data_IF_080802036459
#
_entry.id   IF_080802036459
#
_cell.length_a   1.000
_cell.length_b   1.000
_cell.length_c   1.000
_cell.angle_alpha   90.00
_cell.angle_beta   90.00
_cell.angle_gamma   90.00
#
_symmetry.space_group_name_H-M   'P 1'
#
loop_
_entity.id
_entity.type
_entity.pdbx_description
1 polymer ?
#
# COMPACT_ATOMS: atom_id res chain seq x y z
N UNK A 1 -10.32 -16.54 33.04
CA UNK A 1 -11.51 -17.58 32.39
C UNK A 1 -10.63 -17.72 31.00
N UNK A 2 -9.75 -17.00 30.62
CA UNK A 2 -8.23 -17.88 30.43
C UNK A 2 -8.36 -18.48 29.22
N UNK A 3 -8.33 -18.09 28.06
CA UNK A 3 -7.17 -19.11 26.79
C UNK A 3 -6.08 -17.25 26.70
N UNK A 4 -5.46 -17.21 27.24
CA UNK A 4 -3.76 -16.78 27.22
C UNK A 4 -3.33 -18.08 26.65
N UNK A 5 -3.58 -18.78 25.23
CA UNK A 5 -3.36 -19.84 24.38
C UNK A 5 -1.82 -19.29 24.65
N UNK A 6 -0.64 -19.24 25.14
CA UNK A 6 1.05 -20.18 24.33
C UNK A 6 1.14 -20.35 23.16
N UNK A 7 1.02 -20.46 22.41
CA UNK A 7 1.81 -20.68 21.62
C UNK A 7 2.39 -19.35 20.91
N UNK A 8 3.93 -18.99 20.27
CA UNK A 8 3.97 -18.34 19.34
C UNK A 8 3.57 -18.69 17.87
N UNK A 9 1.96 -18.17 17.79
CA UNK A 9 1.56 -18.33 16.82
C UNK A 9 1.70 -16.57 16.08
N UNK A 10 2.49 -16.84 14.86
CA UNK A 10 2.99 -15.24 14.52
C UNK A 10 1.62 -14.85 13.75
N UNK A 11 1.16 -13.63 15.24
CA UNK A 11 0.12 -12.57 14.43
C UNK A 11 0.51 -12.18 13.27
N UNK A 12 -1.05 -12.13 12.37
CA UNK A 12 -0.77 -11.40 10.93
C UNK A 12 -0.15 -10.63 11.05
N UNK A 13 -0.09 -9.52 12.07
CA UNK A 13 0.38 -8.17 12.31
C UNK A 13 1.62 -8.45 12.69
N UNK A 14 2.08 -9.53 13.80
CA UNK A 14 3.88 -9.71 13.94
C UNK A 14 4.43 -10.10 12.91
N UNK A 15 3.38 -10.79 11.84
CA UNK A 15 4.06 -11.14 10.31
C UNK A 15 4.27 -10.50 9.34
N UNK A 16 3.32 -9.29 9.48
CA UNK A 16 3.67 -8.22 8.19
C UNK A 16 4.67 -7.25 8.83
N UNK A 17 4.72 -7.33 10.15
CA UNK A 17 5.89 -6.45 10.90
C UNK A 17 7.05 -6.84 10.77
N UNK A 18 7.66 -8.00 10.36
CA UNK A 18 8.62 -8.94 10.71
C UNK A 18 8.60 -9.02 8.94
N UNK A 19 7.70 -9.14 8.20
CA UNK A 19 7.91 -8.70 6.89
C UNK A 19 8.45 -7.51 6.34
N UNK A 20 8.42 -6.36 7.01
CA UNK A 20 8.21 -5.10 6.55
C UNK A 20 9.97 -5.00 7.48
N UNK A 21 10.22 -5.15 8.27
CA UNK A 21 11.72 -5.03 9.33
C UNK A 21 12.51 -6.31 8.35
N UNK A 22 12.45 -6.95 8.07
CA UNK A 22 13.20 -7.84 6.69
C UNK A 22 13.59 -7.15 5.64
N UNK A 23 12.57 -6.61 4.94
CA UNK A 23 12.90 -6.08 3.49
C UNK A 23 13.56 -4.80 3.78
N UNK A 24 13.52 -3.78 5.03
CA UNK A 24 13.93 -2.61 5.13
C UNK A 24 15.46 -2.82 5.66
N UNK A 25 15.86 -3.93 6.99
CA UNK A 25 17.25 -4.13 7.24
C UNK A 25 17.78 -4.81 6.07
N UNK A 26 17.28 -6.02 5.76
CA UNK A 26 18.16 -7.15 4.57
C UNK A 26 17.97 -6.83 3.42
N UNK A 27 17.15 -6.22 2.81
CA UNK A 27 16.91 -6.00 1.23
C UNK A 27 15.91 -7.23 0.44
N UNK A 28 15.77 -8.37 1.83
CA UNK A 28 14.77 -9.13 1.10
C UNK A 28 13.28 -8.70 1.06
N UNK A 29 13.34 -7.95 -0.04
CA UNK A 29 11.95 -7.37 -0.37
C UNK A 29 11.02 -8.50 -0.81
N UNK A 30 11.13 -10.03 -1.49
CA UNK A 30 10.14 -10.63 -1.99
C UNK A 30 10.02 -11.80 -0.59
N UNK A 31 10.85 -12.02 0.00
CA UNK A 31 10.16 -12.64 1.32
C UNK A 31 9.56 -11.84 2.11
N UNK A 32 9.81 -10.63 2.06
CA UNK A 32 8.68 -9.78 3.40
C UNK A 32 7.52 -9.09 2.57
N UNK A 33 7.51 -9.20 1.19
CA UNK A 33 6.35 -8.91 0.52
C UNK A 33 5.51 -10.87 0.63
N UNK A 34 5.69 -11.75 0.62
CA UNK A 34 5.32 -13.44 0.90
C UNK A 34 4.83 -13.22 2.74
N UNK A 35 5.47 -12.64 3.21
CA UNK A 35 5.38 -12.86 4.69
C UNK A 35 3.83 -11.90 4.78
N UNK A 36 4.21 -10.36 4.39
CA UNK A 36 3.12 -9.51 4.13
C UNK A 36 1.56 -9.93 3.82
N UNK A 37 1.79 -10.89 2.50
CA UNK A 37 0.42 -11.67 1.95
C UNK A 37 0.09 -12.46 2.50
N UNK A 38 0.88 -13.02 3.54
CA UNK A 38 0.53 -14.23 4.46
C UNK A 38 -0.78 -14.23 5.34
N UNK A 39 -0.18 -12.64 6.08
CA UNK A 39 -0.68 -11.21 7.34
C UNK A 39 -2.23 -11.40 6.51
N UNK A 40 -1.93 -10.96 5.03
CA UNK A 40 -3.40 -10.45 4.62
C UNK A 40 -4.05 -11.66 4.48
N UNK A 41 -3.76 -13.03 3.83
CA UNK A 41 -4.61 -14.30 4.07
C UNK A 41 -5.14 -14.48 5.78
N UNK A 42 -4.74 -14.25 5.89
CA UNK A 42 -5.07 -14.87 7.61
C UNK A 42 -6.06 -13.27 8.27
N UNK A 43 -5.41 -12.53 7.80
CA UNK A 43 -6.66 -11.45 8.66
C UNK A 43 -6.75 -9.99 7.43
N UNK A 44 -7.28 -10.45 6.15
CA UNK A 44 -7.89 -9.06 5.14
C UNK A 44 -8.25 -8.19 5.69
N UNK A 45 -8.92 -7.80 7.16
CA UNK A 45 -9.48 -6.97 7.59
C UNK A 45 -8.89 -5.92 8.10
N UNK A 46 -7.05 -6.22 8.22
CA UNK A 46 -6.17 -5.16 9.03
C UNK A 46 -5.68 -4.57 7.70
N UNK A 47 -5.76 -2.69 8.23
CA UNK A 47 -5.21 -2.14 7.03
C UNK A 47 -3.30 -1.56 7.42
N UNK A 48 -3.21 -2.36 8.33
CA UNK A 48 -1.57 -2.28 8.70
C UNK A 48 -0.93 -3.62 7.54
N UNK A 49 -1.44 -4.67 7.53
CA UNK A 49 -0.92 -5.72 6.97
C UNK A 49 -0.79 -5.06 5.18
N UNK A 50 -1.76 -4.21 5.11
CA UNK A 50 -1.47 -3.67 3.62
C UNK A 50 -0.58 -2.21 3.62
N UNK A 51 -0.47 -1.43 4.67
CA UNK A 51 0.63 -0.32 4.61
C UNK A 51 1.88 -1.05 4.73
N UNK A 52 2.33 -2.53 5.71
CA UNK A 52 3.45 -2.59 6.08
C UNK A 52 3.65 -3.39 4.20
N UNK A 53 2.51 -4.02 3.68
CA UNK A 53 3.40 -4.08 2.14
C UNK A 53 3.67 -3.75 0.91
N UNK A 54 2.69 -2.16 0.92
CA UNK A 54 2.70 -0.86 0.20
C UNK A 54 3.95 -0.40 0.83
N UNK A 55 4.32 -0.53 1.76
CA UNK A 55 6.01 -0.06 2.26
C UNK A 55 6.80 -0.61 1.74
N UNK A 56 6.73 -1.75 1.90
CA UNK A 56 8.05 -2.62 1.41
C UNK A 56 7.95 -2.61 -0.38
N UNK A 57 6.69 -2.39 -0.92
CA UNK A 57 6.67 -2.46 -2.40
C UNK A 57 7.85 -1.07 -2.80
N UNK A 58 7.13 0.19 -1.82
CA UNK A 58 8.39 1.48 -2.24
C UNK A 58 9.95 1.56 -1.52
N UNK A 59 9.82 0.38 -0.66
CA UNK A 59 11.47 0.18 -1.05
C UNK A 59 11.83 -0.52 -1.59
N UNK A 60 11.09 -1.34 -2.64
CA UNK A 60 11.42 -2.45 -3.36
C UNK A 60 11.80 -1.18 -4.89
N UNK A 61 11.33 -0.11 -4.61
CA UNK A 61 10.62 1.18 -6.01
C UNK A 61 9.63 0.29 -6.60
N UNK A 62 8.66 -0.45 -6.40
CA UNK A 62 7.54 -1.09 -6.91
C UNK A 62 6.38 -0.03 -7.00
N UNK A 63 6.57 1.17 -6.96
CA UNK A 63 5.46 2.09 -6.56
C UNK A 63 4.18 2.36 -7.09
N UNK A 64 3.96 1.34 -8.39
CA UNK A 64 2.65 1.05 -8.97
C UNK A 64 2.11 -0.03 -8.27
N UNK A 65 2.43 -0.74 -7.66
CA UNK A 65 2.15 -1.74 -6.47
C UNK A 65 1.83 -1.50 -5.38
N UNK A 66 2.72 -0.54 -4.52
CA UNK A 66 2.42 0.24 -3.55
C UNK A 66 1.09 1.10 -3.26
N UNK A 67 0.88 1.47 -4.35
CA UNK A 67 -0.30 2.38 -4.97
C UNK A 67 -1.35 1.71 -4.59
N UNK A 68 -1.33 0.55 -5.39
CA UNK A 68 -2.32 -0.98 -4.92
C UNK A 68 -2.65 -1.20 -4.16
N UNK A 69 -1.78 -1.69 -2.69
CA UNK A 69 -1.61 -2.13 -1.90
C UNK A 69 -2.18 -1.49 -0.94
N UNK A 70 -1.59 0.75 -0.74
CA UNK A 70 -2.37 1.44 0.06
C UNK A 70 -3.62 1.44 -0.05
N UNK A 71 -4.54 1.56 -1.56
CA UNK A 71 -5.78 1.59 -2.36
C UNK A 71 -6.84 0.57 -1.25
N UNK A 72 -5.92 -1.12 -1.37
CA UNK A 72 -6.35 -1.90 -0.70
C UNK A 72 -6.80 -1.76 0.80
N UNK A 73 -6.25 -1.19 1.15
CA UNK A 73 -5.70 -0.87 2.78
C UNK A 73 -6.90 0.29 3.53
N UNK A 74 -7.02 1.16 2.64
CA UNK A 74 -7.82 1.98 2.55
C UNK A 74 -9.23 1.57 2.49
N UNK A 75 -9.51 0.83 1.55
CA UNK A 75 -10.91 0.29 1.60
C UNK A 75 -11.14 -0.81 2.79
N UNK A 76 -10.51 -1.45 3.48
CA UNK A 76 -10.58 -1.62 4.95
C UNK A 76 -11.22 -0.84 5.67
N UNK A 77 -9.91 -0.55 6.00
CA UNK A 77 -10.32 1.17 6.83
C UNK A 77 -9.90 2.29 6.94
N UNK A 78 -10.07 3.49 6.49
CA UNK A 78 -9.01 4.49 6.58
C UNK A 78 -8.31 4.86 7.58
N UNK A 79 -7.12 4.43 6.99
CA UNK A 79 -5.46 5.29 8.19
C UNK A 79 -4.74 6.54 7.37
N UNK A 80 -4.66 7.26 8.53
CA UNK A 80 -3.84 8.27 8.61
C UNK A 80 -2.69 7.94 7.85
N UNK A 81 -1.52 7.29 8.11
CA UNK A 81 -0.90 6.76 7.81
C UNK A 81 -0.71 6.35 6.38
N UNK A 82 -1.34 5.60 5.98
CA UNK A 82 -2.14 4.91 4.47
C UNK A 82 -1.83 6.17 3.43
N UNK A 83 -2.50 7.28 4.20
CA UNK A 83 -3.06 8.56 3.35
C UNK A 83 -1.59 9.87 3.55
N UNK A 84 -0.96 9.12 4.34
CA UNK A 84 0.40 10.15 4.18
C UNK A 84 1.40 9.76 2.84
N UNK A 85 1.37 8.31 3.44
CA UNK A 85 2.03 7.85 2.24
C UNK A 85 2.07 7.99 0.89
N UNK A 86 0.80 7.96 0.51
CA UNK A 86 0.27 8.02 -0.73
C UNK A 86 0.38 9.84 -1.20
N UNK A 87 0.58 10.79 0.02
CA UNK A 87 0.78 12.38 -0.09
C UNK A 87 1.87 12.41 -0.22
N UNK A 88 2.99 11.63 0.37
CA UNK A 88 4.04 11.84 0.01
C UNK A 88 4.88 11.32 -1.57
N UNK A 89 4.13 10.52 -1.97
CA UNK A 89 4.03 9.77 -3.86
C UNK A 89 4.03 10.99 -4.52
N UNK A 90 3.57 12.26 -4.01
CA UNK A 90 2.72 13.13 -4.66
C UNK A 90 1.42 12.66 -5.48
N UNK A 91 0.47 12.13 -4.89
CA UNK A 91 -0.53 11.82 -4.98
C UNK A 91 -1.12 13.48 -4.68
N UNK A 92 -1.34 14.50 -5.01
CA UNK A 92 -2.29 15.54 -4.48
C UNK A 92 -3.65 14.78 -4.40
N UNK A 93 -4.01 14.71 -3.02
CA UNK A 93 -5.53 14.39 -2.66
C UNK A 93 -5.99 14.65 -4.02
N UNK A 94 -7.06 13.88 -4.10
CA UNK A 94 -8.47 14.06 -5.24
C UNK A 94 -9.48 14.08 -3.19
N UNK A 95 -9.80 15.01 -3.08
CA UNK A 95 -10.79 14.87 -1.92
C UNK A 95 -11.73 13.90 -1.48
N UNK A 96 -11.82 13.76 -0.27
CA UNK A 96 -12.64 12.71 0.40
C UNK A 96 -13.78 12.42 0.44
N UNK A 97 -14.53 12.85 -1.00
CA UNK A 97 -15.86 12.47 -1.39
C UNK A 97 -15.87 12.84 -3.21
N UNK A 98 -14.61 11.98 -3.47
CA UNK A 98 -15.08 11.44 -4.88
C UNK A 98 -15.73 9.85 -4.83
N UNK A 99 -16.83 9.95 -4.28
CA UNK A 99 -17.87 9.00 -4.54
C UNK A 99 -18.24 9.27 -6.17
N UNK A 100 -17.55 9.35 -6.75
CA UNK A 100 -18.35 9.21 -8.03
C UNK A 100 -17.09 7.87 -9.33
N UNK A 101 -18.00 7.54 -9.85
CA UNK A 101 -17.44 6.40 -10.66
C UNK A 101 -16.77 6.60 -11.78
N UNK A 102 -16.00 5.63 -12.03
CA UNK A 102 -15.05 5.55 -13.15
C UNK A 102 -15.27 6.05 -14.59
N UNK A 103 -15.22 7.48 -14.42
CA UNK A 103 -15.67 8.10 -15.88
C UNK A 103 -14.70 8.78 -15.94
N UNK A 104 -13.99 8.42 -17.23
CA UNK A 104 -13.10 9.32 -18.03
C UNK A 104 -12.40 10.38 -17.41
N UNK A 105 -10.96 10.96 -18.40
CA UNK A 105 -9.91 11.74 -18.51
C UNK A 105 -8.61 11.86 -17.77
N UNK A 106 -8.46 11.68 -16.74
CA UNK A 106 -7.17 12.17 -16.44
C UNK A 106 -5.86 11.33 -16.08
N UNK A 107 -5.96 10.10 -16.82
CA UNK A 107 -4.68 9.32 -16.95
C UNK A 107 -4.11 8.96 -18.52
N UNK A 108 -4.81 9.65 -19.71
CA UNK A 108 -4.70 10.08 -21.02
C UNK A 108 -4.18 11.52 -21.40
N UNK A 109 -4.16 12.25 -20.80
CA UNK A 109 -4.04 13.73 -21.24
C UNK A 109 -3.22 14.43 -21.33
N UNK A 110 -2.11 13.87 -20.04
CA UNK A 110 -0.95 14.29 -19.45
C UNK A 110 0.15 14.35 -20.59
N UNK A 111 0.56 13.38 -21.47
CA UNK A 111 1.08 12.80 -22.42
C UNK A 111 1.27 13.48 -23.94
N UNK A 112 -0.06 14.20 -23.90
CA UNK A 112 -0.34 14.33 -25.37
C UNK A 112 -0.29 16.05 -25.90
N UNK A 113 -0.44 16.91 -24.20
CA UNK A 113 -0.60 18.30 -24.21
C UNK A 113 0.92 18.74 -24.19
N UNK A 114 2.16 18.05 -24.08
CA UNK A 114 3.20 18.68 -24.43
C UNK A 114 3.93 18.83 -25.06
N UNK A 115 3.43 18.04 -26.67
CA UNK A 115 4.41 18.04 -28.04
C UNK A 115 3.68 18.91 -28.98
N UNK A 116 2.54 20.01 -28.69
CA UNK A 116 1.85 20.61 -29.59
C UNK A 116 2.36 22.08 -29.09
N UNK A 117 2.79 22.48 -28.04
CA UNK A 117 3.45 24.12 -28.13
C UNK A 117 4.92 24.15 -28.17
N UNK A 118 5.61 23.13 -29.33
CA UNK A 118 6.57 23.85 -29.83
C UNK A 118 6.17 23.27 -31.32
N UNK A 119 5.89 24.41 -32.18
CA UNK A 119 5.84 24.79 -33.16
C UNK A 119 5.35 26.30 -33.62
N UNK A 120 6.64 26.87 -34.20
CA UNK A 120 6.71 28.79 -34.28
C UNK A 120 5.76 29.57 -33.73
#
# INVERSE_FOLDING_TARGET
MDQHNHQHAESPEMLSLMGYSLARETGQFQKGIELCLKAIAMNPHSSDNYLHLGRIYLLAKKKDLAMKAFRKGLRVRKDARIIDELRSMGIRQSPPFASLPRTHVINRVTGKIMRVLKLR
#
